data_IF_636041283615
#
_entry.id   IF_636041283615
#
_cell.length_a   1.000
_cell.length_b   1.000
_cell.length_c   1.000
_cell.angle_alpha   90.00
_cell.angle_beta   90.00
_cell.angle_gamma   90.00
#
_symmetry.space_group_name_H-M   'P 1'
#
loop_
_entity.id
_entity.type
_entity.pdbx_description
1 polymer ?
#
# COMPACT_ATOMS: atom_id res chain seq x y z
N UNK A 1 37.93 44.82 25.07
CA UNK A 1 37.70 44.19 25.51
C UNK A 1 36.54 43.97 25.19
N UNK A 2 36.20 42.92 24.58
CA UNK A 2 34.99 42.42 23.59
C UNK A 2 34.09 41.67 24.83
N UNK A 3 32.50 41.69 25.06
CA UNK A 3 32.05 41.35 25.47
C UNK A 3 31.63 39.73 25.25
N UNK A 4 31.67 38.66 25.57
CA UNK A 4 31.85 37.28 25.27
C UNK A 4 30.04 37.21 24.59
N UNK A 5 29.81 37.01 23.26
CA UNK A 5 28.67 36.88 22.92
C UNK A 5 27.92 35.31 24.31
N UNK A 6 26.61 35.51 24.11
CA UNK A 6 25.75 34.68 24.87
C UNK A 6 25.38 33.44 24.02
N UNK A 7 25.91 32.53 24.44
CA UNK A 7 25.19 30.70 24.22
C UNK A 7 23.97 30.68 23.83
N UNK A 8 23.36 30.99 23.28
CA UNK A 8 21.48 30.76 22.74
C UNK A 8 21.24 29.22 22.60
N UNK A 9 21.92 28.45 23.03
CA UNK A 9 21.60 26.89 22.72
C UNK A 9 20.45 26.79 24.19
N UNK A 10 19.56 26.91 24.20
CA UNK A 10 18.37 26.10 25.10
C UNK A 10 18.35 24.94 25.65
N UNK A 11 18.86 24.36 26.46
CA UNK A 11 19.17 22.44 26.56
C UNK A 11 17.55 22.12 27.27
N UNK A 12 16.64 23.15 27.06
CA UNK A 12 15.25 22.24 27.36
C UNK A 12 14.74 21.86 25.69
N UNK A 13 15.38 23.02 24.78
CA UNK A 13 14.57 22.62 23.78
C UNK A 13 15.03 21.43 22.72
N UNK A 14 16.55 20.96 23.05
CA UNK A 14 16.97 19.68 22.55
C UNK A 14 16.14 18.44 23.10
N UNK A 15 15.68 18.43 24.59
CA UNK A 15 15.27 17.81 25.35
C UNK A 15 13.66 17.64 24.55
N UNK A 16 12.95 18.53 24.55
CA UNK A 16 11.57 18.70 23.95
C UNK A 16 11.43 17.90 22.47
N UNK A 17 12.32 18.44 21.47
CA UNK A 17 12.60 17.73 20.28
C UNK A 17 12.82 16.51 19.88
N UNK A 18 13.86 16.10 21.12
CA UNK A 18 14.15 14.45 21.37
C UNK A 18 12.89 13.93 21.75
N UNK A 19 12.05 14.07 22.96
CA UNK A 19 10.81 13.56 23.05
C UNK A 19 9.62 13.30 22.19
N UNK A 20 9.76 14.50 21.34
CA UNK A 20 8.67 14.23 20.16
C UNK A 20 9.15 13.69 18.62
N UNK A 21 10.92 13.22 18.64
CA UNK A 21 11.02 12.23 18.08
C UNK A 21 10.85 10.91 18.31
N UNK A 22 10.86 10.57 19.88
CA UNK A 22 10.18 9.62 20.43
C UNK A 22 9.12 9.06 19.99
N UNK A 23 8.30 10.04 20.29
CA UNK A 23 6.90 9.65 20.29
C UNK A 23 6.73 10.03 18.44
N UNK A 24 7.32 10.29 17.57
CA UNK A 24 6.94 10.28 16.25
C UNK A 24 7.68 8.90 15.96
N UNK A 25 8.60 8.24 16.04
CA UNK A 25 9.25 6.82 15.73
C UNK A 25 8.05 5.91 16.50
N UNK A 26 7.89 5.96 17.40
CA UNK A 26 6.50 5.11 18.19
C UNK A 26 5.26 5.49 17.12
N UNK A 27 4.70 6.41 16.73
CA UNK A 27 3.66 6.98 16.14
C UNK A 27 4.11 6.44 14.70
N UNK A 28 5.12 6.32 14.02
CA UNK A 28 5.33 5.67 12.93
C UNK A 28 5.86 4.17 12.80
N UNK A 29 5.85 3.83 13.54
CA UNK A 29 6.04 2.30 14.35
C UNK A 29 4.65 1.54 14.02
N UNK A 30 3.69 2.18 14.73
CA UNK A 30 2.22 1.98 14.65
C UNK A 30 1.86 2.11 13.58
N UNK A 31 2.19 3.16 12.69
CA UNK A 31 1.13 3.26 11.29
C UNK A 31 2.25 2.98 10.38
N UNK A 32 3.29 2.14 10.30
CA UNK A 32 3.09 1.38 9.09
C UNK A 32 2.59 -0.41 9.20
N UNK A 33 1.85 -0.44 10.25
CA UNK A 33 0.94 -1.82 9.85
C UNK A 33 0.11 -1.86 9.46
N UNK A 34 -0.56 -0.24 8.97
CA UNK A 34 -1.97 -0.12 8.65
C UNK A 34 -1.94 0.25 7.33
N UNK A 35 -0.42 0.08 6.44
CA UNK A 35 -0.28 0.95 5.27
C UNK A 35 -0.86 0.04 4.27
N UNK A 36 -0.73 -0.84 4.57
CA UNK A 36 -1.21 -2.30 3.61
C UNK A 36 -2.91 -2.34 3.74
N UNK A 37 -3.13 -1.85 4.60
CA UNK A 37 -4.64 -1.37 4.67
C UNK A 37 -5.43 -0.73 4.48
N UNK A 38 -4.18 0.56 4.60
CA UNK A 38 -5.05 1.87 3.61
C UNK A 38 -4.91 1.46 2.33
N UNK A 39 -3.35 0.72 1.60
CA UNK A 39 -3.70 0.67 0.40
C UNK A 39 -4.85 -0.24 -0.33
N UNK A 40 -5.03 -1.33 0.50
CA UNK A 40 -6.07 -2.18 0.12
C UNK A 40 -7.40 -1.32 -0.12
N UNK A 41 -8.10 -0.78 1.17
CA UNK A 41 -9.23 0.24 0.96
C UNK A 41 -8.86 1.12 -0.15
N UNK A 42 -8.05 1.66 -0.55
CA UNK A 42 -8.00 2.86 -1.38
C UNK A 42 -7.92 2.26 -2.62
N UNK A 43 -7.79 0.83 -3.15
CA UNK A 43 -7.57 0.17 -4.33
C UNK A 43 -9.51 -0.66 -4.41
N UNK A 44 -9.62 -0.76 -3.66
CA UNK A 44 -11.36 -1.38 -3.05
C UNK A 44 -12.24 -0.14 -3.54
N UNK A 45 -12.30 0.98 -2.90
CA UNK A 45 -12.86 2.10 -2.68
C UNK A 45 -12.67 3.00 -4.68
N UNK A 46 -11.46 3.01 -4.74
CA UNK A 46 -11.67 2.91 -6.21
C UNK A 46 -12.00 2.09 -7.37
N UNK A 47 -12.02 0.94 -7.12
CA UNK A 47 -12.26 -0.20 -8.29
C UNK A 47 -13.65 -0.13 -8.34
N UNK A 48 -14.62 0.21 -6.83
CA UNK A 48 -15.89 0.31 -6.92
C UNK A 48 -16.53 1.25 -7.46
N UNK A 49 -15.92 2.98 -7.11
CA UNK A 49 -16.48 4.17 -7.94
C UNK A 49 -16.25 4.01 -9.33
N UNK A 50 -15.42 3.75 -9.43
CA UNK A 50 -14.69 3.79 -11.69
C UNK A 50 -16.04 2.65 -11.88
N UNK A 51 -16.21 1.40 -11.56
CA UNK A 51 -17.25 0.66 -11.73
C UNK A 51 -18.95 1.57 -11.90
N UNK A 52 -18.69 1.90 -10.60
CA UNK A 52 -19.96 2.77 -10.26
C UNK A 52 -20.07 3.66 -11.55
N UNK A 53 -19.16 4.58 -11.63
CA UNK A 53 -19.40 5.86 -12.77
C UNK A 53 -19.51 5.27 -13.52
N UNK A 54 -19.05 4.39 -14.42
CA UNK A 54 -18.85 3.31 -15.84
C UNK A 54 -20.85 2.95 -15.74
N UNK A 55 -21.49 2.79 -14.43
CA UNK A 55 -22.62 1.91 -14.72
C UNK A 55 -23.84 2.95 -14.44
N UNK A 56 -23.61 4.10 -14.15
CA UNK A 56 -24.47 4.88 -13.07
C UNK A 56 -25.94 5.05 -13.68
N UNK A 57 -25.92 5.50 -15.60
CA UNK A 57 -27.53 5.57 -16.06
C UNK A 57 -27.93 4.11 -16.45
N UNK A 58 -27.26 2.36 -15.91
CA UNK A 58 -28.38 1.35 -16.67
C UNK A 58 -29.08 1.01 -15.00
N UNK A 59 -30.30 0.57 -15.47
CA UNK A 59 -30.90 -0.03 -14.78
C UNK A 59 -30.33 -1.52 -13.79
N UNK A 60 -30.10 -1.71 -12.96
CA UNK A 60 -29.31 -2.60 -11.66
C UNK A 60 -27.99 -2.32 -11.58
N UNK A 61 -27.50 -0.67 -11.69
CA UNK A 61 -26.04 -0.19 -11.49
C UNK A 61 -25.69 -0.59 -10.15
N UNK A 62 -26.47 -0.83 -9.17
CA UNK A 62 -26.10 -1.10 -7.66
C UNK A 62 -25.49 -2.21 -7.70
N UNK A 63 -25.55 -3.44 -8.89
CA UNK A 63 -25.62 -5.04 -8.43
C UNK A 63 -23.83 -4.85 -9.13
N UNK A 64 -23.88 -3.90 -10.33
CA UNK A 64 -22.63 -3.85 -11.20
C UNK A 64 -21.55 -2.95 -9.95
N UNK A 65 -22.43 -2.23 -8.90
CA UNK A 65 -21.23 -1.74 -8.12
C UNK A 65 -20.75 -2.60 -7.12
N UNK A 66 -21.83 -3.77 -6.76
CA UNK A 66 -21.61 -4.84 -5.46
C UNK A 66 -20.35 -5.93 -6.08
N UNK A 67 -20.71 -5.88 -7.42
CA UNK A 67 -19.83 -6.97 -8.06
C UNK A 67 -18.61 -6.61 -8.01
N UNK A 68 -18.70 -5.76 -8.35
CA UNK A 68 -17.05 -4.92 -8.49
C UNK A 68 -16.23 -5.16 -6.91
N UNK A 69 -17.14 -4.39 -5.87
CA UNK A 69 -16.67 -4.41 -4.54
C UNK A 69 -16.49 -5.60 -4.05
N UNK A 70 -16.88 -7.24 -4.52
CA UNK A 70 -16.37 -8.53 -4.34
C UNK A 70 -15.30 -8.97 -5.17
N UNK A 71 -15.27 -8.30 -6.32
CA UNK A 71 -14.54 -8.67 -7.53
C UNK A 71 -12.99 -8.02 -7.17
N UNK A 72 -12.83 -6.69 -6.87
CA UNK A 72 -11.75 -6.30 -6.21
C UNK A 72 -11.42 -6.71 -4.53
N UNK A 73 -11.74 -7.59 -4.09
CA UNK A 73 -11.94 -7.90 -2.69
C UNK A 73 -11.13 -9.37 -2.85
N UNK A 74 -11.78 -10.04 -4.22
CA UNK A 74 -11.00 -11.68 -4.53
C UNK A 74 -9.51 -10.93 -5.56
N UNK A 75 -9.68 -10.10 -6.34
CA UNK A 75 -8.31 -9.69 -6.78
C UNK A 75 -7.17 -9.84 -6.14
N UNK A 76 -7.63 -9.04 -4.94
CA UNK A 76 -6.44 -8.49 -3.99
C UNK A 76 -6.14 -10.17 -3.32
N UNK A 77 -6.61 -10.40 -3.06
CA UNK A 77 -7.13 -11.87 -2.22
C UNK A 77 -6.18 -12.80 -3.10
N UNK A 78 -6.55 -13.09 -4.14
CA UNK A 78 -5.85 -14.06 -4.99
C UNK A 78 -4.54 -13.62 -5.50
N UNK A 79 -4.23 -12.31 -6.15
CA UNK A 79 -3.31 -12.13 -6.07
C UNK A 79 -1.95 -12.26 -5.61
N UNK A 80 -2.07 -11.61 -4.03
CA UNK A 80 -1.68 -11.63 -2.66
C UNK A 80 -0.90 -13.46 -2.27
N UNK A 81 -1.94 -14.18 -2.51
CA UNK A 81 -1.51 -15.51 -2.55
C UNK A 81 -0.69 -15.80 -3.48
N UNK A 82 -1.40 -15.97 -4.63
CA UNK A 82 -0.19 -16.23 -5.88
C UNK A 82 1.07 -15.12 -6.05
N UNK A 83 1.15 -14.29 -5.70
CA UNK A 83 2.55 -13.82 -5.77
C UNK A 83 3.43 -14.50 -4.36
N UNK A 84 2.75 -14.68 -3.62
CA UNK A 84 3.77 -15.56 -2.40
C UNK A 84 3.67 -17.00 -2.55
N UNK A 85 2.86 -17.83 -3.60
CA UNK A 85 3.49 -19.05 -4.18
C UNK A 85 4.49 -18.89 -5.04
N UNK A 86 4.44 -17.91 -6.04
CA UNK A 86 5.37 -18.10 -7.33
C UNK A 86 6.76 -17.51 -6.85
N UNK A 87 6.83 -15.94 -6.13
CA UNK A 87 8.06 -15.53 -5.78
C UNK A 87 8.73 -15.70 -4.23
N UNK A 88 7.71 -16.66 -3.74
CA UNK A 88 7.98 -16.96 -1.87
C UNK A 88 9.68 -17.84 -1.71
N UNK A 89 9.50 -18.70 -2.85
CA UNK A 89 10.81 -19.64 -2.79
C UNK A 89 12.23 -18.98 -3.73
N UNK A 90 12.17 -18.07 -4.06
CA UNK A 90 13.02 -17.28 -4.95
C UNK A 90 13.85 -15.88 -3.78
N UNK A 91 12.85 -15.53 -3.08
CA UNK A 91 13.07 -14.11 -1.76
C UNK A 91 13.13 -14.77 -1.23
N UNK A 92 12.51 -16.12 -0.59
CA UNK A 92 13.17 -16.75 0.62
C UNK A 92 14.49 -17.82 0.56
N UNK A 93 15.10 -18.07 -0.79
CA UNK A 93 16.12 -18.06 -1.19
C UNK A 93 17.44 -17.39 -1.57
N UNK A 94 16.98 -15.68 -0.94
CA UNK A 94 17.49 -15.05 -1.27
C UNK A 94 17.92 -15.02 -2.22
N UNK A 95 17.46 -15.28 -3.23
CA UNK A 95 17.76 -15.75 -5.13
C UNK A 95 17.56 -13.40 -5.67
N UNK A 96 16.58 -13.27 -4.80
CA UNK A 96 16.45 -12.21 -5.34
C UNK A 96 15.15 -11.01 -4.07
N UNK A 97 15.24 -9.59 -3.97
CA UNK A 97 14.61 -8.99 -3.04
C UNK A 97 13.47 -8.86 -3.10
N UNK A 98 12.34 -8.71 -2.27
CA UNK A 98 11.01 -8.62 -2.14
C UNK A 98 10.77 -7.76 -3.21
N UNK A 99 11.81 -6.39 -3.16
CA UNK A 99 11.43 -5.61 -3.87
C UNK A 99 10.96 -5.10 -5.18
N UNK A 100 12.02 -6.53 -5.97
CA UNK A 100 12.41 -7.12 -7.25
C UNK A 100 11.57 -8.16 -7.54
N UNK A 101 10.97 -8.65 -6.77
CA UNK A 101 10.03 -9.98 -6.78
C UNK A 101 8.67 -9.03 -6.94
N UNK A 102 7.98 -8.33 -6.19
CA UNK A 102 6.82 -7.70 -6.51
C UNK A 102 6.98 -6.94 -7.46
N UNK A 103 7.79 -5.95 -8.23
CA UNK A 103 8.25 -5.12 -9.53
C UNK A 103 8.02 -6.25 -10.70
N UNK A 104 8.69 -7.49 -10.59
CA UNK A 104 7.99 -8.42 -11.74
C UNK A 104 6.67 -9.09 -11.28
N UNK A 105 6.06 -9.26 -10.52
CA UNK A 105 4.99 -9.95 -10.35
C UNK A 105 3.93 -8.76 -10.78
N UNK A 106 4.37 -7.89 -10.27
CA UNK A 106 2.90 -6.67 -10.99
C UNK A 106 3.04 -6.34 -12.38
N UNK A 107 4.17 -6.53 -13.33
CA UNK A 107 4.25 -6.39 -15.16
C UNK A 107 3.74 -8.09 -15.30
N UNK A 108 4.10 -9.25 -14.90
CA UNK A 108 3.20 -10.40 -15.66
C UNK A 108 2.24 -11.06 -15.34
N UNK A 109 1.80 -10.61 -13.92
CA UNK A 109 0.55 -11.02 -13.62
C UNK A 109 -0.36 -9.85 -14.01
N UNK A 110 0.06 -8.72 -13.91
CA UNK A 110 -1.27 -7.97 -14.68
C UNK A 110 -1.09 -8.04 -16.13
N UNK A 111 -0.22 -8.23 -16.96
CA UNK A 111 0.46 -9.06 -18.27
C UNK A 111 -0.70 -10.24 -18.70
N UNK A 112 -0.38 -11.34 -17.80
CA UNK A 112 -1.47 -12.61 -18.11
C UNK A 112 -2.48 -12.10 -17.77
N UNK A 113 -3.14 -11.45 -16.44
CA UNK A 113 -4.84 -10.95 -16.78
C UNK A 113 -5.28 -10.18 -17.55
N UNK A 114 -4.47 -9.61 -18.65
CA UNK A 114 -4.72 -8.37 -19.84
C UNK A 114 -4.63 -9.42 -20.94
N UNK A 115 -4.06 -10.41 -21.31
CA UNK A 115 -3.73 -10.98 -22.21
C UNK A 115 -4.53 -12.44 -22.35
N UNK A 116 -4.52 -13.28 -21.48
CA UNK A 116 -5.15 -14.53 -20.91
C UNK A 116 -6.13 -14.42 -20.38
N UNK A 117 -6.41 -13.65 -19.17
CA UNK A 117 -7.47 -13.40 -18.65
C UNK A 117 -9.22 -13.80 -19.22
N UNK A 118 -9.03 -12.96 -20.35
CA UNK A 118 -10.64 -12.98 -20.95
C UNK A 118 -11.23 -14.16 -21.88
N UNK A 119 -10.48 -15.24 -21.98
CA UNK A 119 -10.82 -16.60 -22.63
C UNK A 119 -11.17 -17.60 -21.55
N UNK A 120 -11.00 -17.58 -20.18
CA UNK A 120 -11.53 -18.20 -18.60
C UNK A 120 -12.55 -18.21 -18.50
#
# INVERSE_FOLDING_TARGET
MGKPKPKLVKPTLDKDLDKIAHVEEAAQHVSRGFAPLGIALIFMVFATVFAGALAMDRPGAWIIVAAAAIGAYMAMNIGANDVTNNVGPAVGSRAMTMGVALAIAVVFETAGALIAGGDV
#
